data_IF_294855133898
#
_entry.id   IF_294855133898
#
_cell.length_a   1.000
_cell.length_b   1.000
_cell.length_c   1.000
_cell.angle_alpha   90.00
_cell.angle_beta   90.00
_cell.angle_gamma   90.00
#
_symmetry.space_group_name_H-M   'P 1'
#
loop_
_entity.id
_entity.type
_entity.pdbx_description
1 polymer ?
#
# COMPACT_ATOMS: atom_id res chain seq x y z
N UNK A 1 43.20 3.32 -33.32
CA UNK A 1 42.17 2.60 -32.77
C UNK A 1 42.44 2.42 -31.20
N UNK A 2 40.98 3.55 -30.56
CA UNK A 2 41.64 3.87 -29.21
C UNK A 2 40.62 3.29 -27.57
N UNK A 3 41.11 2.67 -26.98
CA UNK A 3 40.73 1.22 -26.39
C UNK A 3 39.86 1.84 -25.36
N UNK A 4 38.47 1.99 -25.51
CA UNK A 4 37.53 2.41 -24.29
C UNK A 4 37.91 1.91 -22.92
N UNK A 5 38.23 1.96 -21.70
CA UNK A 5 38.45 1.26 -20.47
C UNK A 5 37.50 2.15 -19.61
N UNK A 6 36.19 1.47 -19.88
CA UNK A 6 34.91 2.25 -19.08
C UNK A 6 35.56 1.64 -17.49
N UNK A 7 35.57 2.71 -16.94
CA UNK A 7 36.28 2.21 -15.41
C UNK A 7 34.48 1.87 -14.77
N UNK A 8 34.39 1.23 -14.23
CA UNK A 8 32.73 0.36 -13.40
C UNK A 8 33.03 1.26 -11.89
N UNK A 9 32.57 2.23 -11.86
CA UNK A 9 32.04 2.79 -10.49
C UNK A 9 31.12 1.59 -9.69
N UNK A 10 32.30 1.26 -9.11
CA UNK A 10 31.72 0.39 -7.25
C UNK A 10 30.81 1.18 -6.85
N UNK A 11 29.24 1.00 -6.95
CA UNK A 11 28.30 1.40 -5.78
C UNK A 11 29.34 0.98 -4.35
N UNK A 12 29.94 2.45 -3.38
CA UNK A 12 30.44 2.07 -2.02
C UNK A 12 28.81 1.30 -1.30
N UNK A 13 28.54 -0.03 -0.97
CA UNK A 13 27.61 -0.66 -0.30
C UNK A 13 28.38 -0.49 1.14
N UNK A 14 27.43 0.80 2.09
CA UNK A 14 27.77 0.68 3.69
C UNK A 14 26.76 -0.03 4.25
N UNK A 15 27.59 -1.25 4.71
CA UNK A 15 26.59 -2.32 5.75
C UNK A 15 26.72 -1.63 7.08
N UNK A 16 27.42 -0.46 7.60
CA UNK A 16 27.06 -0.23 9.12
C UNK A 16 26.07 0.36 9.31
N UNK A 17 25.77 0.11 10.49
CA UNK A 17 24.23 0.36 10.67
C UNK A 17 24.70 2.03 11.07
N UNK A 18 23.72 2.85 11.33
CA UNK A 18 23.12 4.28 11.75
C UNK A 18 23.94 4.82 13.12
N UNK A 19 24.55 5.94 13.47
CA UNK A 19 24.61 5.69 14.60
C UNK A 19 23.66 6.16 15.76
N UNK A 20 22.49 6.42 15.09
CA UNK A 20 21.21 6.42 15.83
C UNK A 20 20.00 5.19 16.43
N UNK A 21 21.04 4.08 15.04
CA UNK A 21 20.39 2.96 15.69
C UNK A 21 21.14 1.64 16.33
N UNK A 22 21.01 1.52 17.14
CA UNK A 22 21.61 0.96 18.62
C UNK A 22 21.72 -0.55 17.81
N UNK A 23 22.73 -1.52 18.55
CA UNK A 23 22.84 -2.46 18.13
C UNK A 23 21.46 -3.75 17.71
N UNK A 24 21.19 -3.54 16.16
CA UNK A 24 20.22 -4.58 15.81
C UNK A 24 20.24 -5.51 15.84
N UNK A 25 19.32 -6.15 16.27
CA UNK A 25 18.94 -7.44 16.31
C UNK A 25 18.73 -7.98 14.58
N UNK A 26 20.14 -9.00 14.59
CA UNK A 26 19.89 -9.58 13.14
C UNK A 26 19.03 -10.10 12.45
N UNK A 27 18.45 -10.11 11.29
CA UNK A 27 17.31 -10.27 10.85
C UNK A 27 17.03 -11.65 10.70
N UNK A 28 16.25 -12.15 11.84
CA UNK A 28 16.32 -13.66 11.61
C UNK A 28 15.65 -13.78 9.72
N UNK A 29 16.24 -14.12 9.33
CA UNK A 29 15.73 -14.46 7.98
C UNK A 29 15.51 -15.98 7.63
N UNK A 30 14.99 -16.51 8.61
CA UNK A 30 14.45 -17.96 8.60
C UNK A 30 13.00 -18.10 9.61
N UNK A 31 11.83 -17.91 9.15
CA UNK A 31 10.57 -18.53 9.24
C UNK A 31 10.65 -20.04 9.20
N UNK A 32 10.42 -20.69 9.52
CA UNK A 32 10.15 -21.89 8.99
C UNK A 32 9.28 -21.84 7.82
N UNK A 33 9.12 -22.91 7.53
CA UNK A 33 8.31 -23.22 6.39
C UNK A 33 6.66 -23.12 6.48
N UNK A 34 6.85 -24.41 7.59
CA UNK A 34 5.18 -24.83 8.87
C UNK A 34 4.84 -23.54 9.23
N UNK A 35 5.44 -22.71 10.30
CA UNK A 35 5.11 -21.76 10.19
C UNK A 35 4.57 -20.44 9.67
N UNK A 36 5.09 -20.47 8.32
CA UNK A 36 4.88 -19.20 7.40
C UNK A 36 3.40 -19.86 6.76
N UNK A 37 3.41 -21.17 6.82
CA UNK A 37 1.62 -21.94 6.41
C UNK A 37 1.02 -21.82 7.23
N UNK A 38 1.28 -21.73 8.85
CA UNK A 38 -0.12 -21.88 10.06
C UNK A 38 -0.36 -19.94 9.78
N UNK A 39 0.41 -18.62 9.75
CA UNK A 39 0.53 -17.53 9.65
C UNK A 39 -0.22 -17.21 8.43
N UNK A 40 0.15 -17.53 6.99
CA UNK A 40 -0.98 -18.00 5.89
C UNK A 40 -2.17 -18.22 6.19
N UNK A 41 -2.19 -19.32 6.82
CA UNK A 41 -3.99 -19.91 6.90
C UNK A 41 -4.66 -19.14 7.76
N UNK A 42 -3.88 -18.23 8.90
CA UNK A 42 -4.44 -17.62 10.17
C UNK A 42 -5.33 -16.30 9.10
N UNK A 43 -4.12 -15.73 8.62
CA UNK A 43 -4.77 -14.34 8.10
C UNK A 43 -5.53 -14.83 6.98
N UNK A 44 -5.53 -15.42 5.88
CA UNK A 44 -6.61 -15.60 5.18
C UNK A 44 -8.26 -16.09 5.87
N UNK A 45 -7.88 -17.31 7.10
CA UNK A 45 -9.29 -16.83 7.75
C UNK A 45 -9.30 -15.78 8.45
N UNK A 46 -8.77 -14.71 8.87
CA UNK A 46 -9.26 -13.67 9.05
C UNK A 46 -9.75 -12.68 7.90
N UNK A 47 -9.57 -12.93 7.25
CA UNK A 47 -10.03 -12.21 6.03
C UNK A 47 -11.34 -12.57 5.40
N UNK A 48 -11.48 -13.58 5.88
CA UNK A 48 -13.05 -14.56 5.83
C UNK A 48 -13.78 -13.94 6.88
N UNK A 49 -13.52 -13.99 7.86
CA UNK A 49 -14.13 -14.17 9.18
C UNK A 49 -14.42 -12.57 9.41
N UNK A 50 -13.85 -11.50 8.60
CA UNK A 50 -14.35 -9.67 8.95
C UNK A 50 -15.55 -9.55 8.84
N UNK A 51 -16.70 -9.26 9.64
CA UNK A 51 -17.29 -7.78 9.50
C UNK A 51 -17.49 -7.20 8.47
N UNK A 52 -18.17 -7.52 7.49
CA UNK A 52 -17.71 -6.30 6.43
C UNK A 52 -18.72 -4.80 6.72
N UNK A 53 -19.69 -4.84 7.26
CA UNK A 53 -20.57 -3.67 8.25
C UNK A 53 -19.85 -2.72 9.05
N UNK A 54 -19.26 -3.75 10.22
CA UNK A 54 -18.96 -2.80 11.01
C UNK A 54 -17.67 -2.77 10.54
N UNK A 55 -16.53 -2.98 9.32
CA UNK A 55 -15.49 -2.11 9.10
C UNK A 55 -15.65 -1.21 8.18
N UNK A 56 -16.88 -1.27 7.30
CA UNK A 56 -17.52 -0.35 6.39
C UNK A 56 -17.64 1.18 7.32
N UNK A 57 -18.58 0.88 8.27
CA UNK A 57 -18.85 1.71 9.14
C UNK A 57 -17.46 2.61 10.00
N UNK A 58 -16.49 1.45 10.32
CA UNK A 58 -15.24 1.93 11.25
C UNK A 58 -14.05 2.56 10.13
N UNK A 59 -14.38 2.45 8.60
CA UNK A 59 -13.81 3.04 7.65
C UNK A 59 -14.24 4.02 6.79
N UNK A 60 -15.04 4.81 7.29
CA UNK A 60 -15.94 5.69 6.43
C UNK A 60 -15.51 7.30 6.53
N UNK A 61 -14.24 7.26 7.55
CA UNK A 61 -14.07 8.70 6.95
C UNK A 61 -12.86 8.56 5.97
N UNK A 62 -12.47 7.36 5.25
CA UNK A 62 -11.54 7.23 4.20
C UNK A 62 -9.88 7.84 4.92
N UNK A 63 -9.25 8.89 4.22
CA UNK A 63 -8.26 9.16 4.76
C UNK A 63 -7.69 10.20 6.13
N UNK A 64 -9.09 10.12 6.23
CA UNK A 64 -8.98 10.46 8.03
C UNK A 64 -8.90 9.52 9.04
N UNK A 65 -8.90 8.41 8.39
CA UNK A 65 -8.82 6.86 9.22
C UNK A 65 -7.42 6.46 9.18
N UNK A 66 -6.98 5.78 9.92
CA UNK A 66 -5.74 5.03 9.98
C UNK A 66 -5.59 3.82 9.84
N UNK A 67 -6.92 3.09 10.28
CA UNK A 67 -7.76 1.74 9.79
C UNK A 67 -8.19 1.70 8.90
N UNK A 68 -8.63 2.70 7.76
CA UNK A 68 -8.52 2.71 6.46
C UNK A 68 -7.76 2.34 5.55
N UNK A 69 -6.27 2.54 6.03
CA UNK A 69 -4.86 3.09 5.26
C UNK A 69 -4.41 1.22 5.32
N UNK A 70 -4.52 0.57 6.74
CA UNK A 70 -3.98 -0.49 7.26
C UNK A 70 -5.24 -1.91 6.64
N UNK A 71 -6.09 -1.55 6.42
CA UNK A 71 -7.29 -2.16 5.96
C UNK A 71 -6.80 -2.75 4.10
N UNK A 72 -6.52 -1.60 3.87
CA UNK A 72 -6.43 -1.52 2.04
C UNK A 72 -4.48 -2.00 1.93
N UNK A 73 -3.81 -1.89 2.74
CA UNK A 73 -2.14 -2.88 2.90
C UNK A 73 -2.85 -4.51 2.49
N UNK A 74 -3.60 -4.86 3.05
CA UNK A 74 -4.41 -6.16 3.39
C UNK A 74 -5.28 -6.72 2.24
N UNK A 75 -5.11 -5.94 1.46
CA UNK A 75 -6.79 -5.97 0.12
C UNK A 75 -6.01 -5.42 -1.22
N UNK A 76 -6.53 -5.87 -2.01
CA UNK A 76 -7.03 -5.58 -3.16
C UNK A 76 -7.53 -4.64 -3.23
N UNK A 77 -7.41 -3.00 -4.04
CA UNK A 77 -8.20 -1.89 -3.79
C UNK A 77 -8.43 -1.33 -5.23
N UNK A 78 -9.68 -0.67 -5.29
CA UNK A 78 -9.91 -1.02 -7.17
C UNK A 78 -8.98 0.47 -8.04
N UNK A 79 -8.42 1.39 -7.23
CA UNK A 79 -7.18 2.03 -7.82
C UNK A 79 -6.29 1.38 -8.21
N UNK A 80 -5.48 0.30 -7.39
CA UNK A 80 -4.68 -0.54 -7.94
C UNK A 80 -4.80 -1.85 -8.83
N UNK A 81 -6.64 -2.03 -8.74
CA UNK A 81 -6.79 -2.96 -9.73
C UNK A 81 -6.63 -3.10 -11.17
N UNK A 82 -6.71 -1.94 -12.03
CA UNK A 82 -5.99 -2.01 -13.35
C UNK A 82 -4.16 -2.05 -13.28
N UNK A 83 -3.48 -1.86 -12.19
CA UNK A 83 -2.31 -2.36 -12.41
C UNK A 83 -2.05 -3.76 -11.97
N UNK A 84 -2.74 -4.35 -11.74
CA UNK A 84 -2.72 -6.05 -11.45
C UNK A 84 -3.40 -6.43 -12.95
N UNK A 85 -4.03 -5.93 -13.42
CA UNK A 85 -4.90 -6.35 -14.80
C UNK A 85 -4.27 -6.27 -15.95
N UNK A 86 -3.31 -5.82 -16.13
CA UNK A 86 -2.55 -4.90 -17.15
C UNK A 86 -0.90 -5.64 -17.01
N UNK A 87 -0.46 -6.46 -16.09
CA UNK A 87 0.74 -7.04 -15.33
C UNK A 87 1.12 -7.46 -16.47
N UNK A 88 2.09 -7.70 -16.83
CA UNK A 88 2.80 -8.33 -18.00
C UNK A 88 3.62 -9.76 -17.36
N UNK A 89 3.68 -10.23 -17.55
CA UNK A 89 4.14 -11.47 -17.45
C UNK A 89 5.48 -11.94 -17.07
N UNK A 90 6.72 -10.98 -17.58
CA UNK A 90 8.08 -10.77 -16.85
C UNK A 90 7.97 -9.24 -15.74
N UNK A 91 6.55 -8.64 -15.65
CA UNK A 91 6.41 -8.15 -14.19
C UNK A 91 7.00 -8.65 -13.07
N UNK A 92 7.03 -8.82 -12.54
CA UNK A 92 7.61 -9.01 -11.04
C UNK A 92 6.14 -8.60 -10.30
N UNK A 93 5.67 -9.81 -9.57
CA UNK A 93 4.61 -9.93 -9.35
C UNK A 93 5.23 -9.29 -7.40
N UNK A 94 6.62 -9.69 -6.89
CA UNK A 94 7.10 -9.42 -5.34
C UNK A 94 6.93 -8.04 -5.52
N UNK A 95 7.38 -6.98 -6.73
CA UNK A 95 7.48 -5.18 -6.96
C UNK A 95 5.89 -5.08 -6.41
N UNK A 96 4.54 -5.48 -7.00
CA UNK A 96 3.12 -5.40 -7.07
C UNK A 96 3.32 -4.97 -5.37
N UNK A 97 3.50 -6.71 -4.92
CA UNK A 97 2.81 -6.69 -3.61
C UNK A 97 3.94 -5.83 -2.66
N UNK A 98 4.60 -5.67 -2.68
CA UNK A 98 5.85 -4.56 -1.99
C UNK A 98 5.18 -3.28 -2.34
N UNK A 99 4.87 -3.11 -3.49
CA UNK A 99 4.07 -1.57 -3.67
C UNK A 99 2.78 -1.34 -2.71
N UNK A 100 1.84 -2.83 -2.69
CA UNK A 100 0.85 -2.45 -1.85
C UNK A 100 0.82 -2.05 -0.56
N UNK A 101 1.81 -3.24 -0.01
CA UNK A 101 1.94 -3.02 1.51
C UNK A 101 3.17 -2.41 2.15
N UNK A 102 4.00 -1.51 1.25
CA UNK A 102 5.06 -0.84 2.00
C UNK A 102 5.19 0.69 0.91
N UNK A 103 2.92 1.47 0.60
CA UNK A 103 2.71 2.60 -0.03
C UNK A 103 3.40 3.82 0.92
N UNK A 104 3.68 4.54 -0.09
CA UNK A 104 4.36 5.32 0.70
C UNK A 104 3.03 6.56 1.13
N UNK A 105 3.11 7.20 2.18
CA UNK A 105 2.24 8.47 2.35
C UNK A 105 2.34 9.60 1.58
N UNK A 106 1.70 9.57 0.28
CA UNK A 106 2.20 10.94 -0.43
C UNK A 106 1.10 11.94 -0.46
N UNK A 107 1.43 12.66 -0.18
CA UNK A 107 0.79 14.02 0.51
C UNK A 107 1.40 15.22 -0.95
N UNK A 108 0.37 14.90 -1.98
CA UNK A 108 0.80 16.21 -3.72
C UNK A 108 -0.86 17.11 -2.97
N UNK A 109 -0.30 18.26 -3.99
CA UNK A 109 -1.33 20.03 -3.60
C UNK A 109 -2.72 18.72 -4.45
N UNK A 110 -2.39 18.65 -5.60
CA UNK A 110 -3.90 18.01 -6.19
C UNK A 110 -4.83 17.28 -4.89
N UNK A 111 -4.02 15.82 -4.13
CA UNK A 111 -4.31 15.27 -3.40
C UNK A 111 -5.49 15.67 -2.37
N UNK A 112 -4.92 16.87 -1.68
CA UNK A 112 -5.47 17.91 -1.03
C UNK A 112 -6.07 18.46 -1.45
N UNK A 113 -6.03 18.96 -2.48
CA UNK A 113 -7.24 19.81 -3.11
C UNK A 113 -8.40 18.79 -3.24
N UNK A 114 -8.25 17.28 -4.02
CA UNK A 114 -9.17 16.58 -3.94
C UNK A 114 -9.96 16.52 -2.99
N UNK A 115 -9.39 16.29 -1.24
CA UNK A 115 -9.58 16.08 0.07
C UNK A 115 -10.99 17.35 0.14
N UNK A 116 -10.34 18.25 -0.07
CA UNK A 116 -10.68 19.83 0.63
C UNK A 116 -11.90 19.76 -0.31
N UNK A 117 -12.06 19.57 -2.00
CA UNK A 117 -13.29 19.57 -2.58
C UNK A 117 -14.08 18.76 -2.76
N UNK A 118 -13.85 17.33 -2.18
CA UNK A 118 -14.91 17.09 -2.01
C UNK A 118 -16.13 16.63 -1.79
N UNK A 119 -16.39 16.97 -0.46
CA UNK A 119 -17.48 17.64 0.37
C UNK A 119 -18.42 18.50 -0.53
N UNK A 120 -17.73 19.79 -1.48
CA UNK A 120 -18.47 20.39 -2.75
C UNK A 120 -18.72 20.00 -3.83
N UNK A 121 -18.13 18.96 -4.59
CA UNK A 121 -18.52 17.81 -5.22
C UNK A 121 -19.68 17.35 -5.01
N UNK A 122 -19.65 16.78 -3.89
CA UNK A 122 -20.67 16.06 -3.44
C UNK A 122 -22.34 17.08 -3.39
N UNK A 123 -22.09 17.75 -2.61
CA UNK A 123 -23.25 18.75 -2.47
C UNK A 123 -24.09 19.21 -4.24
N UNK A 124 -22.92 19.25 -4.84
CA UNK A 124 -23.49 19.78 -6.14
C UNK A 124 -23.54 18.44 -6.68
N UNK A 125 -23.01 17.41 -6.90
CA UNK A 125 -24.18 16.56 -7.64
C UNK A 125 -25.07 16.62 -6.66
N UNK A 126 -25.52 16.33 -5.59
CA UNK A 126 -26.92 16.04 -5.41
C UNK A 126 -27.89 17.07 -5.71
N UNK A 127 -26.92 18.35 -5.83
CA UNK A 127 -27.98 19.62 -6.50
C UNK A 127 -28.62 19.15 -8.00
N UNK A 128 -27.72 18.48 -8.82
CA UNK A 128 -27.81 18.50 -10.12
C UNK A 128 -28.43 17.52 -10.19
N UNK A 129 -28.10 16.02 -9.63
CA UNK A 129 -28.97 15.04 -9.89
C UNK A 129 -30.23 14.90 -9.43
N UNK A 130 -30.47 15.25 -8.45
CA UNK A 130 -31.56 15.27 -7.31
C UNK A 130 -31.40 13.77 -5.95
N UNK A 131 -30.11 13.17 -6.15
CA UNK A 131 -30.13 12.34 -6.08
C UNK A 131 -29.32 12.25 -4.26
N UNK A 132 -29.82 11.98 -3.52
CA UNK A 132 -28.82 11.96 -2.19
C UNK A 132 -27.42 11.00 -2.04
N UNK A 133 -26.76 11.65 -1.56
CA UNK A 133 -25.14 10.87 -1.43
C UNK A 133 -24.62 10.89 0.19
N UNK A 134 -24.76 9.53 0.55
CA UNK A 134 -24.41 9.38 1.13
C UNK A 134 -22.93 8.80 1.40
N UNK A 135 -22.19 9.03 2.53
CA UNK A 135 -20.71 8.50 2.54
C UNK A 135 -20.50 7.29 3.06
N UNK A 136 -19.57 6.46 2.43
CA UNK A 136 -19.40 5.12 2.48
C UNK A 136 -18.05 4.33 3.25
#
# INVERSE_FOLDING_TARGET
>A
LFVNTAKKNKKKSSSAPDKDYGLAEPLIDTILPEELEIKKNCFLNKLKTVNLHQLNLDTRDQSGNQKWFQERKKRLTASKFGDICKMRQNTSCKRQVHAIIYKPQIKTKELTHGIEMESYGRKKFEDVSGLSVETC
#
